data_IF_612924980887
#
_entry.id   IF_612924980887
#
_cell.length_a   1.000
_cell.length_b   1.000
_cell.length_c   1.000
_cell.angle_alpha   90.00
_cell.angle_beta   90.00
_cell.angle_gamma   90.00
#
_symmetry.space_group_name_H-M   'P 1'
#
loop_
_entity.id
_entity.type
_entity.pdbx_description
1 polymer ?
#
# COMPACT_ATOMS: atom_id res chain seq x y z
N UNK A 1 9.45 -20.99 -1.20
CA UNK A 1 10.61 -21.94 -1.82
C UNK A 1 9.85 -23.42 -2.40
N UNK A 2 9.05 -24.29 -2.29
CA UNK A 2 8.42 -25.41 -2.53
C UNK A 2 7.66 -25.78 -3.49
N UNK A 3 7.16 -24.20 -3.21
CA UNK A 3 5.84 -23.84 -4.13
C UNK A 3 5.99 -23.33 -5.23
N UNK A 4 7.38 -22.68 -5.45
CA UNK A 4 8.15 -21.90 -6.70
C UNK A 4 8.68 -23.30 -7.21
N UNK A 5 9.32 -24.05 -6.72
CA UNK A 5 9.98 -25.62 -7.14
C UNK A 5 8.73 -26.77 -7.91
N UNK A 6 7.93 -26.75 -6.86
CA UNK A 6 7.03 -27.59 -7.85
C UNK A 6 6.25 -27.18 -8.99
N UNK A 7 5.56 -25.38 -9.13
CA UNK A 7 5.41 -25.01 -10.11
C UNK A 7 6.36 -25.07 -11.18
N UNK A 8 7.35 -24.74 -11.54
CA UNK A 8 8.67 -24.75 -11.91
C UNK A 8 8.76 -26.29 -13.23
N UNK A 9 8.62 -27.24 -11.71
CA UNK A 9 8.90 -28.54 -12.05
C UNK A 9 8.09 -28.83 -13.33
N UNK A 10 6.47 -28.78 -13.02
CA UNK A 10 5.27 -29.05 -13.43
C UNK A 10 5.46 -28.22 -14.95
N UNK A 11 5.34 -27.26 -14.58
CA UNK A 11 5.46 -26.36 -16.00
C UNK A 11 6.68 -26.41 -17.23
N UNK A 12 7.53 -27.13 -16.42
CA UNK A 12 8.89 -27.55 -17.25
C UNK A 12 9.93 -26.20 -17.95
N UNK A 13 9.40 -24.98 -17.42
CA UNK A 13 10.27 -23.70 -17.72
C UNK A 13 11.37 -23.58 -16.38
N UNK A 14 12.39 -23.25 -16.54
CA UNK A 14 13.44 -22.18 -15.81
C UNK A 14 12.86 -20.73 -15.38
N UNK A 15 12.57 -20.00 -14.35
CA UNK A 15 12.54 -18.44 -14.29
C UNK A 15 14.27 -17.94 -14.85
N UNK A 16 13.63 -16.69 -15.55
CA UNK A 16 14.80 -15.80 -15.54
C UNK A 16 15.29 -14.86 -14.38
N UNK A 17 13.97 -14.10 -13.85
CA UNK A 17 13.76 -13.29 -12.96
C UNK A 17 12.38 -13.38 -11.97
N UNK A 18 12.64 -12.86 -10.74
CA UNK A 18 11.78 -13.11 -10.05
C UNK A 18 11.16 -11.59 -9.29
N UNK A 19 9.77 -11.13 -9.17
CA UNK A 19 9.40 -9.86 -9.17
C UNK A 19 8.59 -10.16 -7.74
N UNK A 20 7.94 -9.18 -7.08
CA UNK A 20 7.66 -9.47 -5.57
C UNK A 20 5.74 -8.77 -6.13
N UNK A 21 5.01 -9.68 -5.33
CA UNK A 21 3.53 -9.21 -5.41
C UNK A 21 3.11 -8.14 -5.32
N UNK A 22 3.81 -7.57 -3.82
CA UNK A 22 3.29 -5.66 -3.83
C UNK A 22 4.79 -5.66 -2.73
N UNK A 23 4.38 -4.34 -2.85
CA UNK A 23 5.48 -3.44 -2.00
C UNK A 23 5.37 -3.26 -0.25
N UNK A 24 4.65 -4.28 0.41
CA UNK A 24 3.88 -4.26 1.29
C UNK A 24 4.93 -5.06 2.68
N UNK A 25 4.93 -4.58 3.56
CA UNK A 25 5.69 -5.44 4.49
C UNK A 25 7.18 -7.00 3.94
N UNK A 26 6.81 -8.01 4.80
CA UNK A 26 7.24 -9.14 4.54
C UNK A 26 7.11 -9.51 2.90
N UNK A 27 5.87 -9.38 1.98
CA UNK A 27 5.64 -9.67 0.76
C UNK A 27 6.66 -8.49 -0.20
N UNK A 28 6.88 -7.41 0.23
CA UNK A 28 8.11 -6.56 -0.40
C UNK A 28 9.78 -6.81 -0.42
N UNK A 29 9.75 -7.93 0.47
CA UNK A 29 11.65 -8.75 0.71
C UNK A 29 11.41 -9.95 -0.34
N UNK A 30 9.63 -10.69 -0.23
CA UNK A 30 10.34 -11.57 -0.95
C UNK A 30 10.34 -12.25 -2.04
N UNK A 31 10.86 -11.30 -3.26
CA UNK A 31 11.13 -11.13 -4.25
C UNK A 31 12.91 -11.16 -4.24
N UNK A 32 13.29 -10.30 -3.27
CA UNK A 32 15.14 -10.13 -3.06
C UNK A 32 15.11 -11.60 -2.33
N UNK A 33 14.64 -12.23 -1.41
CA UNK A 33 14.53 -13.29 -0.77
C UNK A 33 14.42 -14.23 -1.92
N UNK A 34 13.65 -14.63 -2.65
CA UNK A 34 13.70 -15.71 -3.93
C UNK A 34 14.93 -15.30 -4.78
N UNK A 35 15.15 -14.48 -4.77
CA UNK A 35 16.18 -14.11 -5.73
C UNK A 35 17.44 -14.14 -5.62
N UNK A 36 17.59 -14.39 -4.19
CA UNK A 36 18.86 -14.22 -3.48
C UNK A 36 19.27 -15.09 -4.00
N UNK A 37 21.27 -15.78 -4.58
CA UNK A 37 21.79 -16.69 -4.64
C UNK A 37 22.05 -17.51 -4.15
N UNK A 38 21.52 -17.91 -2.34
CA UNK A 38 22.10 -19.35 -1.75
C UNK A 38 20.42 -19.49 -1.73
N UNK A 39 19.01 -18.76 -3.09
CA UNK A 39 17.96 -19.70 -2.92
C UNK A 39 17.73 -20.00 -4.23
N UNK A 40 17.55 -19.19 -5.48
CA UNK A 40 16.95 -19.30 -7.08
C UNK A 40 17.72 -18.88 -7.55
N UNK A 41 19.18 -17.77 -7.12
CA UNK A 41 20.32 -17.12 -7.91
C UNK A 41 19.51 -16.44 -9.11
N UNK A 42 18.73 -16.06 -9.33
CA UNK A 42 18.31 -15.00 -10.28
C UNK A 42 17.77 -13.59 -9.58
N UNK A 43 18.09 -13.09 -10.91
CA UNK A 43 17.89 -11.30 -10.81
C UNK A 43 16.16 -11.11 -10.27
N UNK A 44 16.01 -10.34 -9.35
CA UNK A 44 14.67 -9.79 -8.58
C UNK A 44 14.25 -8.08 -9.57
N UNK A 45 13.59 -8.39 -10.03
CA UNK A 45 12.93 -7.10 -11.09
C UNK A 45 12.71 -5.66 -9.87
N UNK A 46 12.62 -4.53 -10.24
CA UNK A 46 12.45 -3.58 -9.67
C UNK A 46 11.41 -2.93 -9.61
N UNK A 47 10.65 -3.68 -9.16
CA UNK A 47 9.21 -3.40 -9.49
C UNK A 47 7.90 -4.56 -8.91
N UNK A 48 6.47 -4.41 -8.46
CA UNK A 48 5.98 -5.61 -7.85
C UNK A 48 4.75 -5.18 -9.11
N UNK A 49 3.96 -5.85 -8.68
CA UNK A 49 2.46 -6.26 -9.56
C UNK A 49 1.09 -5.42 -9.14
N UNK A 50 1.44 -4.12 -8.14
CA UNK A 50 0.41 -3.68 -6.97
C UNK A 50 1.05 -1.95 -7.05
N UNK A 51 2.45 -1.87 -6.71
CA UNK A 51 2.72 -0.36 -6.49
C UNK A 51 1.88 -0.07 -5.38
N UNK A 52 1.59 -0.51 -4.43
CA UNK A 52 1.12 -0.71 -3.00
C UNK A 52 0.78 -2.18 -2.38
N UNK A 53 0.04 -1.75 -1.19
CA UNK A 53 -0.62 -3.46 -0.43
C UNK A 53 -1.92 -3.18 -1.27
N UNK A 54 -2.35 -4.73 -1.50
CA UNK A 54 -4.16 -4.84 -1.27
C UNK A 54 -4.60 -5.82 -1.11
N UNK A 55 -5.83 -6.12 -0.06
CA UNK A 55 -6.33 -7.08 1.19
C UNK A 55 -6.30 -8.36 -0.22
N UNK A 56 -6.67 -8.62 -1.49
CA UNK A 56 -7.16 -9.80 -1.87
C UNK A 56 -5.97 -10.08 -3.67
N UNK A 57 -5.81 -11.30 -3.32
CA UNK A 57 -4.61 -11.70 -4.71
C UNK A 57 -5.23 -11.15 -5.59
N UNK A 58 -6.74 -10.57 -6.36
CA UNK A 58 -7.49 -10.73 -7.54
C UNK A 58 -6.60 -9.12 -8.18
N UNK A 59 -6.27 -8.06 -6.82
CA UNK A 59 -5.99 -6.82 -7.04
C UNK A 59 -4.50 -7.31 -7.22
N UNK A 60 -4.05 -7.01 -8.41
CA UNK A 60 -2.73 -6.94 -9.23
C UNK A 60 -3.08 -6.82 -10.88
N UNK A 61 -1.84 -6.21 -10.97
CA UNK A 61 -2.07 -5.48 -12.50
C UNK A 61 -1.87 -6.91 -13.79
N UNK A 62 -1.42 -7.80 -13.43
CA UNK A 62 -1.43 -9.16 -14.29
C UNK A 62 -3.23 -9.19 -14.74
N UNK A 63 -3.89 -9.09 -13.17
CA UNK A 63 -5.25 -9.73 -13.32
C UNK A 63 -5.24 -8.32 -13.99
N UNK A 64 -5.40 -6.93 -14.30
CA UNK A 64 -6.00 -6.07 -15.10
C UNK A 64 -6.06 -6.46 -16.15
N UNK A 65 -4.81 -6.82 -17.05
CA UNK A 65 -4.53 -6.79 -18.18
C UNK A 65 -4.65 -8.00 -18.36
N UNK A 66 -4.50 -8.92 -18.13
CA UNK A 66 -5.03 -10.44 -18.09
C UNK A 66 -6.55 -11.28 -17.46
N UNK A 67 -6.91 -11.76 -18.29
CA UNK A 67 -8.29 -12.61 -17.23
C UNK A 67 -8.27 -14.49 -16.99
N UNK A 68 -6.73 -14.70 -17.63
CA UNK A 68 -6.41 -15.94 -17.17
C UNK A 68 -5.92 -16.19 -15.59
N UNK A 69 -6.35 -17.16 -15.12
CA UNK A 69 -6.43 -17.74 -13.86
C UNK A 69 -5.55 -18.76 -14.11
N UNK A 70 -4.61 -19.25 -13.18
CA UNK A 70 -3.67 -20.06 -13.09
C UNK A 70 -3.04 -20.53 -11.46
N UNK A 71 -3.38 -21.62 -10.87
CA UNK A 71 -3.65 -22.15 -9.49
C UNK A 71 -2.85 -23.56 -10.26
N UNK A 72 -2.11 -24.23 -9.25
CA UNK A 72 -1.93 -25.71 -9.24
C UNK A 72 -3.31 -26.71 -8.24
N UNK A 73 -4.43 -26.39 -9.08
CA UNK A 73 -5.63 -27.06 -9.28
C UNK A 73 -6.32 -27.06 -10.35
N UNK A 74 -6.61 -28.44 -10.60
CA UNK A 74 -7.39 -28.73 -12.01
C UNK A 74 -7.52 -28.03 -12.53
N UNK A 75 -8.52 -26.93 -12.40
CA UNK A 75 -9.32 -25.57 -12.74
C UNK A 75 -9.81 -24.58 -11.90
N UNK A 76 -9.66 -23.54 -12.01
CA UNK A 76 -10.87 -22.71 -11.48
C UNK A 76 -10.93 -21.81 -12.33
N UNK A 77 -12.65 -21.12 -11.87
CA UNK A 77 -13.36 -20.38 -12.73
C UNK A 77 -12.82 -18.63 -12.90
N UNK A 78 -12.59 -18.40 -12.06
CA UNK A 78 -12.02 -16.80 -11.89
C UNK A 78 -10.57 -16.81 -10.53
N UNK A 79 -9.86 -15.64 -10.54
CA UNK A 79 -8.60 -15.17 -9.47
C UNK A 79 -9.30 -15.04 -7.85
N UNK A 80 -10.75 -15.19 -7.79
CA UNK A 80 -11.10 -14.65 -6.36
C UNK A 80 -11.72 -16.16 -5.90
N UNK A 81 -11.75 -16.91 -6.73
CA UNK A 81 -12.51 -18.80 -6.72
C UNK A 81 -10.63 -19.25 -5.89
N UNK A 82 -9.94 -18.90 -6.60
CA UNK A 82 -8.44 -18.76 -6.43
C UNK A 82 -7.61 -18.40 -4.96
N UNK A 83 -8.41 -17.39 -4.72
CA UNK A 83 -8.24 -16.54 -3.37
C UNK A 83 -9.15 -17.50 -2.50
N UNK A 84 -10.19 -17.69 -2.65
CA UNK A 84 -11.10 -18.51 -1.64
C UNK A 84 -10.61 -19.55 -1.06
N UNK A 85 -10.03 -20.48 -2.18
CA UNK A 85 -9.02 -21.84 -1.62
C UNK A 85 -8.00 -21.35 -0.67
N UNK A 86 -7.19 -20.48 -1.28
CA UNK A 86 -6.10 -20.19 -0.48
C UNK A 86 -6.65 -19.52 0.74
N UNK A 87 -7.37 -18.74 0.75
CA UNK A 87 -8.11 -18.58 2.36
C UNK A 87 -8.36 -19.55 3.27
N UNK A 88 -9.19 -20.27 2.67
CA UNK A 88 -9.48 -21.51 3.20
C UNK A 88 -7.84 -22.11 3.56
N UNK A 89 -7.23 -22.74 2.71
CA UNK A 89 -5.82 -23.14 3.06
C UNK A 89 -5.52 -22.78 4.81
N UNK A 90 -5.21 -21.10 4.48
CA UNK A 90 -4.86 -20.55 5.32
C UNK A 90 -5.24 -20.23 6.53
N UNK A 91 -6.55 -20.87 6.76
CA UNK A 91 -7.24 -20.53 8.21
C UNK A 91 -7.26 -22.33 8.48
N UNK A 92 -6.67 -23.05 7.63
CA UNK A 92 -6.75 -24.34 8.34
C UNK A 92 -5.19 -25.05 8.61
N UNK A 93 -4.16 -24.37 7.94
CA UNK A 93 -2.79 -24.39 7.88
C UNK A 93 -1.83 -23.71 8.72
N UNK A 94 -2.59 -22.99 9.53
CA UNK A 94 -2.24 -21.86 10.30
C UNK A 94 -1.78 -20.54 10.77
N UNK A 95 -2.01 -19.95 9.21
CA UNK A 95 -2.12 -18.48 9.08
C UNK A 95 -0.99 -18.40 8.00
N UNK A 96 0.01 -19.57 7.66
CA UNK A 96 0.94 -19.20 6.50
C UNK A 96 1.07 -20.09 5.78
N UNK A 97 0.90 -19.85 4.48
CA UNK A 97 1.15 -20.66 3.23
C UNK A 97 1.69 -20.01 1.92
N UNK A 98 2.50 -21.05 1.39
CA UNK A 98 3.37 -20.57 0.62
C UNK A 98 2.78 -20.67 -1.14
N UNK A 99 2.55 -19.70 -2.06
CA UNK A 99 1.96 -19.66 -2.99
C UNK A 99 3.05 -19.26 -4.09
N UNK A 100 2.75 -19.94 -5.88
CA UNK A 100 3.50 -19.37 -6.67
C UNK A 100 2.86 -19.43 -7.79
N UNK A 101 2.68 -17.98 -8.36
CA UNK A 101 1.81 -17.68 -9.40
C UNK A 101 2.26 -18.25 -10.46
N UNK A 102 1.39 -18.22 -11.54
CA UNK A 102 2.52 -19.05 -12.74
C UNK A 102 3.47 -18.07 -13.42
N UNK A 103 4.02 -18.39 -14.42
CA UNK A 103 4.80 -17.03 -14.69
C UNK A 103 4.20 -16.29 -15.92
N UNK A 104 4.19 -15.36 -15.74
CA UNK A 104 4.37 -13.82 -16.73
C UNK A 104 5.54 -13.69 -18.03
N UNK A 105 5.23 -13.55 -19.77
CA UNK A 105 6.38 -13.38 -19.97
C UNK A 105 7.27 -12.03 -19.96
N UNK A 106 8.22 -12.56 -20.10
CA UNK A 106 8.85 -10.58 -19.98
C UNK A 106 8.41 -9.65 -20.93
N UNK A 107 7.98 -9.79 -21.82
CA UNK A 107 6.66 -8.63 -23.00
C UNK A 107 5.98 -8.46 -21.94
N UNK A 108 5.00 -8.88 -21.58
CA UNK A 108 3.88 -8.99 -20.49
C UNK A 108 4.23 -8.20 -19.28
N UNK A 109 5.64 -8.46 -18.90
CA UNK A 109 6.03 -7.99 -17.44
C UNK A 109 6.46 -6.18 -17.48
N UNK A 110 7.39 -6.48 -18.94
CA UNK A 110 7.29 -4.84 -18.70
C UNK A 110 6.45 -4.00 -19.19
N UNK A 111 5.10 -4.45 -19.26
CA UNK A 111 3.90 -3.79 -19.93
C UNK A 111 3.32 -3.41 -18.79
N UNK A 112 2.84 -4.62 -17.88
CA UNK A 112 2.04 -4.63 -16.76
C UNK A 112 2.76 -4.22 -15.02
N UNK A 113 3.79 -4.26 -14.97
CA UNK A 113 4.67 -3.79 -13.76
C UNK A 113 4.37 -2.62 -13.29
N UNK A 114 4.66 -2.37 -12.05
CA UNK A 114 4.62 -0.92 -11.53
C UNK A 114 6.10 -0.95 -11.09
N UNK A 115 6.91 -0.24 -12.06
CA UNK A 115 8.30 -0.25 -12.31
C UNK A 115 8.44 0.88 -10.58
N UNK A 116 10.31 0.19 -10.59
CA UNK A 116 11.00 1.40 -9.91
C UNK A 116 10.63 1.16 -8.11
N UNK A 117 9.61 0.14 -7.54
CA UNK A 117 8.82 0.14 -6.06
C UNK A 117 9.78 -0.19 -5.03
N UNK A 118 10.89 -1.18 -5.70
CA UNK A 118 12.03 -1.47 -4.86
C UNK A 118 12.53 -0.51 -4.50
N UNK A 119 12.74 0.62 -5.60
CA UNK A 119 14.11 1.49 -5.84
C UNK A 119 13.04 2.63 -5.03
N UNK A 120 11.73 3.06 -4.83
CA UNK A 120 10.87 3.80 -4.08
C UNK A 120 11.15 3.62 -2.65
N UNK A 121 10.77 2.32 -2.41
CA UNK A 121 10.89 1.72 -0.82
C UNK A 121 11.95 2.13 -0.55
N UNK A 122 13.24 1.69 -1.16
CA UNK A 122 14.31 2.02 -0.37
C UNK A 122 14.62 4.05 -0.22
N UNK A 123 14.53 4.42 -1.59
CA UNK A 123 14.79 6.12 -1.12
C UNK A 123 13.73 6.59 0.06
N UNK A 124 12.24 6.14 0.12
CA UNK A 124 11.46 6.91 1.13
C UNK A 124 11.95 6.35 2.43
N UNK A 125 12.18 4.67 2.91
CA UNK A 125 13.29 4.09 4.00
C UNK A 125 14.41 5.05 4.38
N UNK A 126 15.43 5.28 2.79
CA UNK A 126 16.31 6.50 3.52
C UNK A 126 16.21 7.92 4.01
N UNK A 127 15.02 8.31 2.84
CA UNK A 127 14.68 9.90 3.71
C UNK A 127 13.85 9.53 5.33
N UNK A 128 13.44 9.05 5.43
CA UNK A 128 12.85 8.69 6.74
C UNK A 128 14.11 8.43 7.88
N UNK A 129 14.77 7.76 7.68
CA UNK A 129 15.97 7.40 8.46
C UNK A 129 17.59 8.71 8.47
N UNK A 130 16.96 9.76 7.33
CA UNK A 130 18.20 10.70 7.43
C UNK A 130 16.97 11.64 8.51
N UNK A 131 15.87 12.03 8.47
CA UNK A 131 15.28 12.87 9.14
C UNK A 131 15.26 12.39 10.66
N UNK A 132 15.50 11.32 10.76
CA UNK A 132 15.82 10.59 12.12
C UNK A 132 17.29 11.10 12.50
N UNK A 133 18.25 10.81 11.90
CA UNK A 133 19.26 11.24 12.43
C UNK A 133 19.50 12.65 12.21
N UNK A 134 18.88 13.24 11.51
CA UNK A 134 19.04 14.90 11.32
C UNK A 134 17.90 15.28 12.50
N UNK A 135 17.53 14.88 13.22
CA UNK A 135 16.47 15.27 13.99
C UNK A 135 15.42 16.05 13.21
N UNK A 136 14.89 16.20 12.61
CA UNK A 136 13.83 16.67 11.46
C UNK A 136 12.73 16.06 11.24
N UNK A 137 12.53 15.43 12.08
CA UNK A 137 10.61 14.82 11.99
C UNK A 137 9.59 15.37 11.55
N UNK A 138 9.69 16.36 11.80
CA UNK A 138 8.62 17.35 11.33
C UNK A 138 8.93 17.54 9.56
N UNK A 139 9.67 17.49 8.96
CA UNK A 139 10.07 17.61 7.92
C UNK A 139 9.61 15.98 6.70
N UNK A 140 9.58 15.20 7.64
CA UNK A 140 9.77 13.88 7.04
C UNK A 140 8.54 13.77 6.19
N UNK A 141 7.78 14.09 6.36
CA UNK A 141 5.94 13.96 5.17
C UNK A 141 6.62 14.67 3.61
N UNK A 142 6.92 15.84 3.90
CA UNK A 142 7.84 16.74 2.91
C UNK A 142 8.76 15.92 2.48
N UNK A 143 9.78 15.31 3.20
CA UNK A 143 11.08 14.58 2.33
C UNK A 143 10.32 13.19 1.50
N UNK A 144 9.51 12.37 2.44
CA UNK A 144 8.79 11.42 1.43
C UNK A 144 8.08 11.82 0.28
N UNK A 145 7.55 13.35 0.36
CA UNK A 145 6.48 13.31 -0.94
C UNK A 145 7.60 13.83 -2.00
N UNK A 146 8.67 14.54 -1.71
CA UNK A 146 9.78 15.04 -2.65
C UNK A 146 10.45 13.49 -3.61
N UNK A 147 10.41 11.64 -2.54
CA UNK A 147 10.71 10.93 -3.18
C UNK A 147 9.74 9.94 -4.29
N UNK A 148 8.76 10.35 -4.04
CA UNK A 148 7.44 10.00 -4.45
C UNK A 148 6.53 10.79 -5.87
N UNK A 149 7.87 11.93 -6.27
CA UNK A 149 7.08 12.85 -7.38
C UNK A 149 6.78 14.12 -7.25
N UNK A 150 6.86 14.31 -5.71
CA UNK A 150 6.44 15.84 -5.45
C UNK A 150 5.35 16.39 -4.95
N UNK A 151 4.83 17.34 -5.16
CA UNK A 151 3.39 17.85 -4.40
C UNK A 151 2.08 17.72 -6.15
N UNK A 152 3.05 17.54 -6.89
CA UNK A 152 2.06 16.30 -7.98
C UNK A 152 1.48 15.15 -8.22
N UNK A 153 2.46 15.08 -6.95
CA UNK A 153 1.89 13.13 -6.93
C UNK A 153 1.36 12.79 -5.21
N UNK A 154 2.17 13.43 -4.77
CA UNK A 154 1.42 13.56 -3.24
C UNK A 154 1.11 14.57 -2.00
N UNK A 155 0.72 14.53 -1.19
CA UNK A 155 0.08 15.90 -0.08
C UNK A 155 -0.33 15.34 0.86
N UNK A 156 0.24 15.95 2.00
CA UNK A 156 -0.79 15.95 3.32
C UNK A 156 -2.03 15.97 3.23
N UNK A 157 -2.61 14.80 4.03
CA UNK A 157 -4.43 15.01 4.00
C UNK A 157 -4.54 15.54 5.31
N UNK A 158 -3.81 15.17 6.15
CA UNK A 158 -4.92 15.51 7.52
C UNK A 158 -3.07 15.31 8.41
N UNK A 159 -3.15 16.05 9.28
CA UNK A 159 -2.24 16.04 10.96
C UNK A 159 -2.85 16.47 12.28
N UNK A 160 -3.03 14.93 12.81
CA UNK A 160 -3.75 14.90 14.43
C UNK A 160 -3.37 14.11 15.10
N UNK A 161 -4.39 13.72 15.73
CA UNK A 161 -4.15 12.66 16.86
C UNK A 161 -5.76 11.75 16.90
N UNK A 162 -5.09 10.45 17.15
CA UNK A 162 -6.20 9.03 16.55
C UNK A 162 -7.20 8.80 18.00
N UNK A 163 -8.51 9.45 18.02
CA UNK A 163 -9.22 9.41 18.77
C UNK A 163 -10.72 8.53 18.61
N UNK A 164 -10.59 7.70 17.38
CA UNK A 164 -11.51 6.27 17.89
C UNK A 164 -10.80 5.54 16.79
N UNK A 165 -10.52 4.43 17.09
CA UNK A 165 -10.09 3.00 16.38
C UNK A 165 -11.35 1.83 16.74
N UNK A 166 -12.29 1.80 15.52
CA UNK A 166 -12.91 0.15 15.96
C UNK A 166 -12.62 -0.80 14.99
N UNK A 167 -12.47 -1.84 15.20
CA UNK A 167 -11.58 -2.71 14.78
C UNK A 167 -12.57 -4.16 14.84
N UNK A 168 -12.72 -4.89 13.59
CA UNK A 168 -13.30 -6.20 13.87
C UNK A 168 -12.70 -7.44 12.33
N UNK A 169 -11.45 -8.46 12.63
CA UNK A 169 -11.44 -9.19 12.35
C UNK A 169 -12.57 -10.64 11.61
N UNK A 170 -12.85 -10.29 9.98
CA UNK A 170 -13.68 -11.08 9.41
C UNK A 170 -12.88 -11.86 8.09
N UNK A 171 -13.51 -13.56 8.08
CA UNK A 171 -12.49 -14.33 7.24
C UNK A 171 -11.15 -14.03 6.63
N UNK A 172 -10.22 -13.91 7.77
CA UNK A 172 -9.05 -13.38 8.04
C UNK A 172 -8.38 -12.05 7.05
N UNK A 173 -9.90 -11.09 7.52
CA UNK A 173 -9.09 -9.50 7.08
C UNK A 173 -9.89 -8.78 8.40
N UNK A 174 -8.82 -7.68 8.70
CA UNK A 174 -9.30 -6.78 9.62
C UNK A 174 -9.85 -5.17 8.85
N UNK A 175 -11.20 -5.39 9.54
CA UNK A 175 -12.37 -4.22 9.08
C UNK A 175 -12.33 -3.67 10.19
N UNK A 176 -12.23 -1.88 9.78
CA UNK A 176 -12.56 -1.09 10.97
C UNK A 176 -12.69 0.26 10.01
N UNK A 177 -12.61 1.47 10.97
CA UNK A 177 -12.08 2.71 10.74
C UNK A 177 -11.17 3.52 11.77
N UNK A 178 -10.16 3.88 11.52
CA UNK A 178 -9.97 5.04 12.08
C UNK A 178 -10.12 6.60 12.25
N UNK A 179 -10.69 7.11 13.20
CA UNK A 179 -10.83 8.10 13.54
C UNK A 179 -9.51 9.55 13.82
N UNK A 180 -9.33 10.52 12.94
CA UNK A 180 -8.32 11.49 13.79
C UNK A 180 -9.32 12.61 13.88
N UNK A 181 -8.84 13.21 14.89
CA UNK A 181 -9.05 14.68 14.81
C UNK A 181 -7.76 15.90 14.69
N UNK A 182 -8.11 16.78 14.48
CA UNK A 182 -7.19 18.54 14.35
C UNK A 182 -6.33 18.24 15.31
N UNK A 183 -4.97 18.15 15.61
CA UNK A 183 -4.43 19.15 16.98
C UNK A 183 -4.59 20.17 16.49
N UNK A 184 -4.84 21.34 17.30
CA UNK A 184 -4.78 22.85 17.46
C UNK A 184 -3.41 23.18 17.52
N UNK A 185 -2.41 23.66 17.03
CA UNK A 185 -1.04 23.95 16.93
C UNK A 185 -0.86 24.17 18.39
N UNK A 186 -0.42 23.88 19.58
CA UNK A 186 0.09 24.40 20.85
C UNK A 186 0.78 25.19 20.60
N UNK A 187 0.14 26.66 20.25
CA UNK A 187 0.99 27.68 21.12
C UNK A 187 1.83 27.79 22.14
N UNK A 188 3.71 27.11 21.82
CA UNK A 188 4.52 26.88 22.76
C UNK A 188 4.99 27.57 23.77
N UNK A 189 3.45 28.48 24.82
CA UNK A 189 3.93 29.10 26.11
C UNK A 189 2.84 28.15 26.87
N UNK A 190 4.04 27.55 27.92
CA UNK A 190 3.78 26.70 29.37
C UNK A 190 3.03 27.64 29.98
N UNK A 191 1.59 28.00 29.96
CA UNK A 191 1.21 28.34 30.90
C UNK A 191 0.02 28.91 30.37
N UNK A 192 -1.08 27.52 31.11
CA UNK A 192 -2.61 27.96 30.75
C UNK A 192 -3.28 27.33 31.39
N UNK A 193 -3.72 26.71 32.86
CA UNK A 193 -4.49 25.71 33.58
C UNK A 193 -6.06 26.05 32.99
N UNK A 194 -6.01 26.59 31.63
CA UNK A 194 -7.72 26.96 31.59
C UNK A 194 -8.17 26.19 30.20
N UNK A 195 -8.75 25.22 30.25
CA UNK A 195 -9.15 24.70 28.86
C UNK A 195 -10.20 25.22 28.99
N UNK A 196 -10.37 25.87 27.74
CA UNK A 196 -11.59 26.91 27.04
C UNK A 196 -11.88 25.81 26.26
N UNK A 197 -13.05 25.80 26.34
CA UNK A 197 -14.22 24.51 25.64
C UNK A 197 -14.08 24.49 24.29
N UNK A 198 -13.24 23.50 23.89
CA UNK A 198 -12.83 22.78 21.99
C UNK A 198 -14.44 23.26 21.56
N UNK A 199 -14.23 23.91 20.36
CA UNK A 199 -15.74 24.50 19.80
C UNK A 199 -15.58 22.82 18.67
N UNK A 200 -16.00 22.10 17.89
CA UNK A 200 -15.93 21.03 16.96
C UNK A 200 -14.37 21.09 16.21
N UNK A 201 -13.78 20.91 16.11
CA UNK A 201 -12.31 20.26 15.40
C UNK A 201 -12.76 19.67 14.16
N UNK A 202 -12.00 19.80 13.34
CA UNK A 202 -11.89 18.97 12.05
C UNK A 202 -11.40 17.80 12.40
N UNK A 203 -12.63 16.98 11.48
CA UNK A 203 -11.84 15.41 12.08
C UNK A 203 -11.33 14.73 10.26
N UNK A 204 -10.96 13.39 10.74
CA UNK A 204 -10.72 12.42 9.29
C UNK A 204 -11.03 11.12 9.69
N UNK A 205 -12.02 10.62 8.76
CA UNK A 205 -12.57 9.30 8.92
C UNK A 205 -11.83 8.49 7.98
N UNK A 206 -11.17 7.17 8.13
CA UNK A 206 -10.42 6.73 7.27
C UNK A 206 -11.02 4.76 7.36
N UNK A 207 -12.02 4.09 6.62
CA UNK A 207 -11.79 2.83 6.59
C UNK A 207 -11.17 1.94 5.95
N UNK A 208 -11.07 1.00 6.86
CA UNK A 208 -9.78 0.31 6.05
C UNK A 208 -10.42 -1.30 6.24
N UNK A 209 -9.21 -2.06 4.86
CA UNK A 209 -9.57 -3.35 5.09
C UNK A 209 -8.09 -3.76 4.84
N UNK A 210 -7.90 -4.29 5.88
CA UNK A 210 -6.11 -4.44 6.18
C UNK A 210 -5.45 -3.14 5.91
N UNK A 211 -6.16 -2.60 4.64
CA UNK A 211 -5.57 -1.43 4.06
C UNK A 211 -6.46 -0.18 4.29
N UNK A 212 -5.57 1.14 3.97
CA UNK A 212 -6.30 2.18 4.27
C UNK A 212 -7.74 2.70 2.98
N UNK A 213 -8.80 2.69 2.79
CA UNK A 213 -9.62 2.74 1.45
C UNK A 213 -10.25 4.33 0.91
N UNK A 214 -10.66 5.20 1.95
CA UNK A 214 -11.40 6.56 1.60
C UNK A 214 -10.60 7.43 3.02
N UNK A 215 -10.37 8.54 2.29
CA UNK A 215 -10.22 9.65 3.33
C UNK A 215 -11.55 10.33 3.60
N UNK A 216 -12.09 10.75 4.32
CA UNK A 216 -13.44 11.50 4.46
C UNK A 216 -12.98 12.63 5.28
N UNK A 217 -12.33 13.87 5.04
CA UNK A 217 -12.30 14.95 6.08
C UNK A 217 -13.83 15.25 6.40
N UNK A 218 -13.94 15.89 7.44
CA UNK A 218 -15.59 16.35 8.33
C UNK A 218 -14.97 17.58 8.92
N UNK A 219 -15.36 18.99 8.46
CA UNK A 219 -15.63 20.21 9.04
C UNK A 219 -15.94 20.11 10.21
N UNK A 220 -15.50 21.66 10.36
CA UNK A 220 -15.98 22.14 12.47
C UNK A 220 -17.72 21.88 12.10
N UNK A 221 -18.37 22.06 11.14
CA UNK A 221 -19.54 22.00 10.29
C UNK A 221 -20.50 20.87 10.53
N UNK A 222 -19.80 20.11 10.60
CA UNK A 222 -20.05 18.63 9.63
C UNK A 222 -20.31 18.30 8.72
N UNK A 223 -19.56 18.89 7.58
CA UNK A 223 -19.81 18.41 6.74
C UNK A 223 -18.79 17.50 6.00
N UNK A 224 -18.76 16.65 5.24
CA UNK A 224 -18.46 15.68 5.12
C UNK A 224 -17.73 15.71 3.21
N UNK A 225 -16.90 15.66 3.20
CA UNK A 225 -15.94 15.82 2.33
C UNK A 225 -14.73 14.59 1.41
N UNK A 226 -14.54 14.00 0.52
CA UNK A 226 -13.67 13.16 0.68
C UNK A 226 -12.32 13.47 -0.15
N UNK A 227 -11.49 13.41 0.27
CA UNK A 227 -10.14 14.04 0.13
C UNK A 227 -9.41 13.01 -0.58
N UNK A 228 -9.45 11.63 -0.50
CA UNK A 228 -8.59 10.55 -1.52
C UNK A 228 -9.39 9.16 -1.10
N UNK A 229 -8.95 8.61 -2.19
CA UNK A 229 -9.61 7.26 -2.03
C UNK A 229 -8.80 6.29 -2.93
N UNK A 230 -8.80 4.81 -2.83
CA UNK A 230 -8.24 3.91 -3.64
C UNK A 230 -8.56 3.75 -4.98
N UNK A 231 -7.20 3.58 -6.18
CA UNK A 231 -6.60 2.82 -5.69
C UNK A 231 -5.53 4.19 -5.32
N UNK A 232 -5.69 4.92 -4.70
CA UNK A 232 -4.33 6.04 -4.13
C UNK A 232 -4.14 5.54 -3.17
N UNK A 233 -2.23 5.65 -2.80
CA UNK A 233 -2.20 5.37 -1.29
C UNK A 233 -2.69 5.83 -0.12
N UNK A 234 -3.04 5.59 0.93
CA UNK A 234 -3.59 6.31 1.58
C UNK A 234 -2.33 5.77 3.08
N UNK A 235 -1.54 6.95 3.48
CA UNK A 235 -0.65 5.87 4.18
C UNK A 235 -0.77 7.22 5.56
N UNK A 236 -0.60 6.05 7.07
CA UNK A 236 -0.75 6.62 8.40
C UNK A 236 0.53 7.06 8.63
N UNK A 237 1.35 7.91 9.02
CA UNK A 237 2.53 8.20 9.66
C UNK A 237 2.40 8.40 11.59
N UNK A 238 3.47 7.85 11.91
CA UNK A 238 3.45 7.82 13.72
C UNK A 238 4.18 9.83 13.43
N UNK A 239 4.18 10.90 14.00
CA UNK A 239 4.32 11.71 13.94
C UNK A 239 5.50 12.21 14.66
N UNK A 240 5.76 10.90 15.88
CA UNK A 240 6.91 11.34 16.62
C UNK A 240 8.31 10.29 15.85
N UNK A 241 8.20 10.00 14.84
CA UNK A 241 8.88 8.72 14.01
C UNK A 241 9.49 8.74 12.86
N UNK A 242 8.27 9.58 12.26
CA UNK A 242 7.81 9.40 10.59
C UNK A 242 7.81 7.79 10.51
N UNK A 243 7.76 6.62 10.74
CA UNK A 243 7.52 5.17 10.51
C UNK A 243 5.74 5.45 9.80
N UNK A 244 5.89 4.04 8.94
CA UNK A 244 4.53 3.76 8.60
C UNK A 244 3.90 3.13 10.05
N UNK A 245 2.80 3.64 10.28
CA UNK A 245 1.75 2.59 11.00
C UNK A 245 0.88 1.63 10.21
N UNK A 246 1.19 0.61 10.46
CA UNK A 246 -0.23 -0.40 9.54
C UNK A 246 -1.51 -0.58 10.53
N UNK A 247 -2.52 -0.89 9.81
CA UNK A 247 -4.11 -0.74 10.43
C UNK A 247 -4.16 -1.80 12.04
N UNK A 248 -3.02 -2.47 12.15
CA UNK A 248 -2.73 -3.71 13.09
C UNK A 248 -2.70 -2.58 14.51
N UNK A 249 -1.46 -1.38 13.97
CA UNK A 249 -1.34 -0.79 15.39
C UNK A 249 -1.63 0.65 15.69
N UNK A 250 -2.69 0.88 14.78
CA UNK A 250 -3.87 2.04 15.10
C UNK A 250 -4.03 2.27 16.67
N UNK A 251 -4.18 3.18 17.12
CA UNK A 251 -4.12 3.03 18.40
C UNK A 251 -4.47 4.59 18.98
N UNK A 252 -5.38 4.43 20.11
CA UNK A 252 -6.10 6.13 20.28
C UNK A 252 -4.55 6.99 21.20
N UNK A 253 -4.63 7.89 20.89
CA UNK A 253 -3.80 8.77 21.01
C UNK A 253 -2.53 9.39 20.72
N UNK A 254 -2.62 8.23 19.73
CA UNK A 254 -1.22 8.42 18.62
C UNK A 254 -1.53 9.68 17.85
N UNK A 255 0.14 10.66 17.69
CA UNK A 255 0.38 11.91 17.05
C UNK A 255 0.37 11.65 15.54
N UNK A 256 -0.22 11.54 14.94
CA UNK A 256 -0.44 10.79 13.39
C UNK A 256 -0.09 12.08 11.81
N UNK A 257 0.49 11.97 10.88
CA UNK A 257 0.34 12.60 9.68
C UNK A 257 0.07 11.72 8.61
N UNK A 258 -1.12 12.14 8.16
CA UNK A 258 -1.71 11.68 6.93
C UNK A 258 -1.08 11.93 5.55
N UNK A 259 -0.60 11.04 4.48
CA UNK A 259 -0.32 11.06 3.19
C UNK A 259 -1.56 10.48 2.21
N UNK A 260 -1.12 11.19 1.58
CA UNK A 260 -2.04 10.89 0.38
C UNK A 260 -0.83 10.60 -1.12
N UNK A 261 -1.01 9.18 -1.46
CA UNK A 261 -0.24 9.32 -2.61
C UNK A 261 -0.39 8.86 -4.08
N UNK A 262 -0.64 9.80 -5.12
CA UNK A 262 -1.49 9.12 -6.38
C UNK A 262 -0.91 7.17 -7.00
N UNK A 263 -1.68 7.05 -7.41
CA UNK A 263 -1.91 5.16 -7.42
C UNK A 263 -1.05 5.26 -9.05
N UNK A 264 -0.21 4.24 -9.76
CA UNK A 264 0.58 4.11 -10.52
C UNK A 264 -0.77 4.03 -11.87
N UNK A 265 -0.19 4.41 -13.03
CA UNK A 265 -0.76 5.02 -14.13
C UNK A 265 -1.32 3.33 -14.54
N UNK A 266 -0.58 2.16 -14.19
CA UNK A 266 -0.92 0.55 -14.53
C UNK A 266 -2.70 0.21 -13.64
N UNK A 267 -3.41 1.23 -13.01
CA UNK A 267 -4.23 0.91 -11.80
C UNK A 267 -5.25 1.75 -12.75
N UNK A 268 -4.74 3.08 -12.80
CA UNK A 268 -5.82 4.35 -13.63
C UNK A 268 -6.00 4.49 -15.06
N UNK A 269 -5.30 4.03 -15.73
CA UNK A 269 -5.44 4.08 -17.36
C UNK A 269 -6.24 3.54 -18.11
N UNK A 270 -6.87 2.44 -17.48
CA UNK A 270 -7.75 1.44 -17.56
C UNK A 270 -9.34 1.36 -16.70
N UNK A 271 -10.70 1.07 -17.31
CA UNK A 271 -11.77 0.88 -16.70
C UNK A 271 -11.66 -0.23 -15.30
N UNK A 272 -10.74 -1.37 -16.01
CA UNK A 272 -10.57 -2.55 -15.40
C UNK A 272 -9.75 -2.34 -14.35
N UNK A 273 -8.63 -1.56 -14.30
CA UNK A 273 -7.77 -1.67 -13.53
C UNK A 273 -8.39 -0.38 -12.14
N UNK A 274 -9.64 0.20 -12.47
CA UNK A 274 -10.62 0.82 -11.73
C UNK A 274 -11.53 0.19 -11.26
N UNK A 275 -12.11 -0.59 -11.94
CA UNK A 275 -12.91 -1.52 -11.66
C UNK A 275 -12.57 -2.56 -10.52
N UNK A 276 -11.13 -2.87 -10.26
CA UNK A 276 -10.60 -3.74 -9.44
C UNK A 276 -9.26 -3.53 -8.38
N UNK A 277 -9.15 -2.31 -8.84
CA UNK A 277 -8.18 -1.61 -7.57
C UNK A 277 -8.83 -0.34 -6.86
N UNK A 278 -10.03 0.49 -7.76
CA UNK A 278 -10.44 1.13 -6.95
C UNK A 278 -11.72 1.22 -6.31
N UNK A 279 -12.69 2.08 -5.83
CA UNK A 279 -13.54 2.25 -5.02
C UNK A 279 -14.56 0.22 -4.40
N UNK A 280 -14.90 0.41 -6.45
CA UNK A 280 -15.84 -1.02 -6.63
C UNK A 280 -14.97 -1.78 -6.18
N UNK A 281 -13.62 -2.08 -6.20
CA UNK A 281 -13.45 -3.62 -6.42
C UNK A 281 -12.92 -3.70 -4.11
N UNK A 282 -13.33 -2.52 -3.96
CA UNK A 282 -13.21 -3.14 -2.37
C UNK A 282 -14.92 -2.60 -1.61
N UNK A 283 -15.59 -2.78 -2.50
CA UNK A 283 -17.58 -3.01 -2.20
C UNK A 283 -17.81 -1.42 -2.31
N UNK A 284 -17.21 -0.53 -2.44
CA UNK A 284 -17.80 0.88 -2.68
C UNK A 284 -18.68 0.88 -4.20
N UNK A 285 -19.69 0.68 -4.25
CA UNK A 285 -20.62 1.03 -5.53
C UNK A 285 -20.68 2.06 -6.19
N UNK A 286 -21.68 3.15 -4.92
CA UNK A 286 -21.62 4.29 -5.28
C UNK A 286 -20.64 5.74 -5.11
N UNK A 287 -19.27 5.51 -5.56
CA UNK A 287 -18.27 6.42 -5.75
C UNK A 287 -17.38 6.06 -6.55
N UNK A 288 -17.44 7.04 -7.65
CA UNK A 288 -16.30 6.94 -8.74
C UNK A 288 -15.04 7.55 -8.41
N UNK A 289 -13.85 7.05 -9.05
CA UNK A 289 -12.44 7.15 -8.48
C UNK A 289 -12.08 8.60 -9.42
N UNK A 290 -12.19 9.43 -8.14
CA UNK A 290 -11.26 10.57 -8.37
C UNK A 290 -9.42 10.57 -8.30
N UNK A 291 -8.62 11.17 -8.95
CA UNK A 291 -7.61 11.03 -8.83
C UNK A 291 -7.07 12.05 -7.57
N UNK A 292 -5.76 11.81 -6.58
CA UNK A 292 -5.70 13.12 -5.65
C UNK A 292 -4.53 13.72 -6.03
N UNK A 293 -4.29 12.79 -7.60
CA UNK A 293 -2.83 14.32 -8.54
C UNK A 293 -2.41 12.97 -9.49
N UNK A 294 -1.30 13.22 -9.80
CA UNK A 294 -0.68 12.85 -11.06
C UNK A 294 0.33 11.47 -10.96
N UNK A 295 0.73 10.54 -11.07
CA UNK A 295 1.57 9.69 -11.27
C UNK A 295 3.37 10.49 -12.21
N UNK A 296 3.89 10.07 -11.21
CA UNK A 296 5.30 10.20 -11.30
C UNK A 296 6.24 9.06 -11.29
N UNK A 297 7.08 8.15 -12.47
CA UNK A 297 7.32 7.09 -12.20
C UNK A 297 8.90 7.52 -11.52
N UNK A 298 9.16 6.48 -10.16
CA UNK A 298 9.95 6.65 -9.42
C UNK A 298 11.46 6.31 -10.02
N UNK A 299 11.98 6.90 -9.35
CA UNK A 299 14.14 7.20 -9.82
C UNK A 299 14.25 5.87 -9.71
N UNK A 300 15.03 4.75 -10.85
CA UNK A 300 15.58 3.64 -10.21
C UNK A 300 16.89 4.13 -9.18
N UNK A 301 17.01 3.10 -8.14
CA UNK A 301 18.25 3.16 -7.30
C UNK A 301 19.46 2.55 -8.12
N UNK A 302 19.12 1.86 -9.29
CA UNK A 302 19.99 1.42 -10.03
C UNK A 302 20.32 1.86 -10.98
N UNK A 303 19.34 3.02 -11.93
CA UNK A 303 19.81 3.57 -12.86
C UNK A 303 20.48 4.77 -11.82
N UNK A 304 20.99 5.36 -11.40
CA UNK A 304 21.25 6.67 -10.21
C UNK A 304 22.68 5.89 -10.13
N UNK A 305 22.94 4.85 -9.31
CA UNK A 305 23.95 3.92 -8.58
C UNK A 305 24.58 3.26 -9.46
N UNK A 306 24.78 2.84 -10.41
CA UNK A 306 25.25 1.49 -11.66
C UNK A 306 26.33 2.52 -11.97
N UNK A 307 27.20 3.07 -10.97
CA UNK A 307 28.83 3.27 -12.12
C UNK A 307 29.45 2.43 -12.50
N UNK A 308 28.55 1.37 -13.44
CA UNK A 308 29.78 0.18 -13.81
C UNK A 308 30.06 0.34 -15.73
#
# INVERSE_FOLDING_TARGET
MESQVELYKYLKVKPNAVISLEIGGGNGLQGLILGASTNMDIPTIDGDWMGRAYPVSNQTTPVVYEKKAMMFMMKAKTELDVERAFRAALSQMGSHVGCAKGPVSGANTKSWVVENTISLSWRIGRAVALCICQNSIDTVAESIIGEVGGSASAKVLFKGKIVGVERVTRMGHAYGEVIIEATTPEDGSPQSTQAKPRGPTEKLKIPFKNENILATKIDSSGEEQIIAMVPDLITVLDAQNGEALGTQEYRYGLLVTVLGITASEKWTSTERGIEIGGPKGFGINDLDYVPLGKFEKPRSVIDEYNTT
#
